data_IF_555349157114
#
_entry.id   IF_555349157114
#
_cell.length_a   1.000
_cell.length_b   1.000
_cell.length_c   1.000
_cell.angle_alpha   90.00
_cell.angle_beta   90.00
_cell.angle_gamma   90.00
#
_symmetry.space_group_name_H-M   'P 1'
#
loop_
_entity.id
_entity.type
_entity.pdbx_description
1 polymer ?
#
# COMPACT_ATOMS: atom_id res chain seq x y z
N UNK A 1 2.31 3.69 -16.81
CA UNK A 1 1.72 2.33 -15.75
C UNK A 1 0.24 2.18 -15.65
N UNK A 2 -0.53 2.71 -16.10
CA UNK A 2 -1.87 2.22 -16.31
C UNK A 2 -1.72 1.54 -17.66
N UNK A 3 -1.40 1.62 -18.42
CA UNK A 3 -1.02 0.82 -19.80
C UNK A 3 -0.36 -0.30 -19.78
N UNK A 4 0.22 -0.40 -18.39
CA UNK A 4 1.48 -1.54 -18.19
C UNK A 4 0.68 -2.92 -17.05
N UNK A 5 -0.50 -2.24 -16.57
CA UNK A 5 -1.28 -2.86 -15.77
C UNK A 5 -2.98 -3.35 -16.45
N UNK A 6 -2.69 -4.04 -17.59
CA UNK A 6 -3.78 -4.43 -18.39
C UNK A 6 -4.11 -5.73 -18.17
N UNK A 7 -3.85 -6.31 -17.11
CA UNK A 7 -4.54 -7.83 -16.10
C UNK A 7 -4.99 -7.12 -15.84
N UNK A 8 -5.83 -6.06 -14.81
CA UNK A 8 -6.84 -5.44 -13.99
C UNK A 8 -8.38 -5.12 -15.46
N UNK A 9 -9.37 -5.77 -14.95
CA UNK A 9 -10.53 -5.41 -15.91
C UNK A 9 -10.84 -4.20 -15.57
N UNK A 10 -10.75 -3.34 -14.55
CA UNK A 10 -11.48 -2.24 -13.68
C UNK A 10 -10.56 -0.97 -14.24
N UNK A 11 -10.98 0.06 -14.09
CA UNK A 11 -10.35 1.22 -13.79
C UNK A 11 -9.52 1.61 -13.18
N UNK A 12 -8.47 2.17 -13.43
CA UNK A 12 -7.20 2.29 -12.97
C UNK A 12 -6.83 3.85 -12.76
N UNK A 13 -6.47 4.04 -12.00
CA UNK A 13 -5.04 5.30 -11.63
C UNK A 13 -4.66 5.55 -11.11
N UNK A 14 -3.14 6.26 -11.90
CA UNK A 14 -1.32 5.82 -10.94
C UNK A 14 -1.56 8.15 -11.16
N UNK A 15 -1.39 8.57 -9.83
CA UNK A 15 -1.31 9.85 -9.33
C UNK A 15 0.16 10.04 -8.53
N UNK A 16 0.75 11.13 -8.33
CA UNK A 16 1.78 11.27 -7.50
C UNK A 16 1.14 11.53 -6.05
N UNK A 17 1.23 10.96 -5.19
CA UNK A 17 1.42 11.50 -3.78
C UNK A 17 2.70 12.30 -3.61
N UNK A 18 2.48 13.21 -2.41
CA UNK A 18 3.39 14.21 -1.21
C UNK A 18 3.56 14.05 -0.11
N UNK A 19 4.90 13.53 0.88
CA UNK A 19 4.53 13.66 1.90
C UNK A 19 4.52 15.53 2.24
N UNK A 20 3.87 15.71 3.35
CA UNK A 20 3.85 17.27 3.69
C UNK A 20 5.06 17.81 4.76
N UNK A 21 5.38 16.21 5.20
CA UNK A 21 6.62 16.92 6.28
C UNK A 21 8.05 16.57 5.29
N UNK A 22 7.98 15.45 4.16
CA UNK A 22 9.65 15.58 3.97
C UNK A 22 9.54 16.16 2.28
N UNK A 23 8.48 16.55 1.77
CA UNK A 23 8.21 16.72 0.55
C UNK A 23 8.34 15.69 -0.48
N UNK A 24 8.99 14.51 -0.23
CA UNK A 24 8.89 13.26 -0.85
C UNK A 24 8.04 12.96 -2.29
N UNK A 25 7.86 12.46 -3.38
CA UNK A 25 6.72 12.59 -4.06
C UNK A 25 6.98 10.74 -3.62
N UNK A 26 5.91 10.25 -3.79
CA UNK A 26 5.66 8.47 -4.27
C UNK A 26 4.40 7.93 -5.33
N UNK A 27 4.87 7.22 -5.74
CA UNK A 27 3.53 6.94 -6.78
C UNK A 27 2.29 6.43 -5.45
N UNK A 28 0.98 6.70 -5.99
CA UNK A 28 -0.80 6.19 -5.30
C UNK A 28 -0.93 5.67 -6.76
N UNK A 29 -1.43 4.58 -6.40
CA UNK A 29 -2.35 4.06 -7.47
C UNK A 29 -3.44 3.41 -6.90
N UNK A 30 -4.92 4.35 -7.26
CA UNK A 30 -5.65 3.80 -7.06
C UNK A 30 -6.99 2.68 -8.29
N UNK A 31 -7.33 1.98 -7.53
CA UNK A 31 -8.19 0.47 -8.59
C UNK A 31 -9.86 1.07 -7.88
N UNK A 32 -10.63 1.28 -8.95
CA UNK A 32 -11.65 1.52 -8.84
C UNK A 32 -12.40 -0.35 -9.15
N UNK A 33 -12.89 -1.01 -7.58
CA UNK A 33 -13.84 -1.98 -7.34
C UNK A 33 -15.31 -2.23 -7.69
N UNK A 34 -15.71 -2.98 -8.20
CA UNK A 34 -17.04 -3.65 -8.51
C UNK A 34 -16.98 -4.27 -7.36
N UNK A 35 -17.47 -4.00 -5.82
CA UNK A 35 -17.94 -4.69 -5.03
C UNK A 35 -19.15 -4.67 -4.91
N UNK A 36 -19.72 -5.96 -4.89
CA UNK A 36 -21.48 -6.02 -4.43
C UNK A 36 -21.46 -5.99 -3.19
N UNK A 37 -20.66 -6.35 -2.60
CA UNK A 37 -21.16 -5.72 -0.76
C UNK A 37 -21.09 -4.11 -0.30
N UNK A 38 -22.23 -3.54 0.42
CA UNK A 38 -22.49 -2.58 0.55
C UNK A 38 -21.25 -2.46 1.95
N UNK A 39 -20.39 -0.77 1.34
CA UNK A 39 -19.56 -0.54 2.28
C UNK A 39 -20.05 -0.38 3.68
N UNK A 40 -19.07 -1.07 5.05
CA UNK A 40 -19.20 -1.17 5.97
C UNK A 40 -18.95 0.42 6.92
N UNK A 41 -20.05 0.99 6.93
CA UNK A 41 -19.80 2.59 7.80
C UNK A 41 -18.85 2.69 8.33
N UNK A 42 -17.73 3.89 8.97
CA UNK A 42 -16.62 4.11 9.76
C UNK A 42 -16.82 5.24 9.20
N UNK A 43 -16.58 6.12 10.24
CA UNK A 43 -16.08 7.57 10.51
C UNK A 43 -15.00 8.12 10.07
N UNK A 44 -13.90 7.28 10.28
CA UNK A 44 -12.68 7.23 10.22
C UNK A 44 -12.17 7.45 8.38
N UNK A 45 -12.94 6.81 7.81
CA UNK A 45 -12.52 6.84 6.37
C UNK A 45 -13.05 7.51 5.24
N UNK A 46 -12.75 7.99 4.59
CA UNK A 46 -13.28 8.87 3.31
C UNK A 46 -14.51 8.43 2.77
N UNK A 47 -16.01 8.63 2.37
CA UNK A 47 -16.95 7.63 1.65
C UNK A 47 -16.55 6.84 0.73
N UNK A 48 -15.17 7.63 -0.43
CA UNK A 48 -15.33 6.88 -1.48
C UNK A 48 -14.10 5.62 -1.83
N UNK A 49 -13.45 5.29 -0.10
CA UNK A 49 -12.27 4.61 -0.18
C UNK A 49 -13.37 3.06 0.10
N UNK A 50 -13.01 1.85 -0.12
CA UNK A 50 -12.88 0.42 0.23
C UNK A 50 -12.15 -0.20 1.08
N UNK A 51 -13.08 -0.65 1.73
CA UNK A 51 -12.28 -1.07 3.28
C UNK A 51 -11.51 -2.15 2.62
N UNK A 52 -10.57 -2.94 3.38
CA UNK A 52 -9.83 -4.11 2.85
C UNK A 52 -10.43 -5.42 3.51
N UNK A 53 -11.16 -5.90 2.62
CA UNK A 53 -11.68 -6.95 3.00
C UNK A 53 -10.96 -8.54 1.94
N UNK A 54 -10.85 -9.41 2.23
CA UNK A 54 -10.06 -10.25 1.81
C UNK A 54 -10.07 -10.86 0.41
N UNK A 55 -11.52 -10.68 -0.14
CA UNK A 55 -11.37 -10.45 -1.60
C UNK A 55 -10.86 -9.48 -2.51
N UNK A 56 -10.81 -8.09 -2.03
CA UNK A 56 -10.14 -6.87 -2.21
C UNK A 56 -8.53 -6.73 -2.86
N UNK A 57 -8.20 -7.63 -1.12
CA UNK A 57 -7.28 -8.08 -0.67
C UNK A 57 -6.41 -9.18 -1.83
N UNK A 58 -7.14 -9.93 -1.85
CA UNK A 58 -6.99 -10.55 -3.22
C UNK A 58 -6.73 -9.96 -4.66
N UNK A 59 -7.28 -9.05 -5.23
CA UNK A 59 -7.28 -8.74 -6.12
C UNK A 59 -6.40 -7.98 -6.12
N UNK A 60 -5.83 -6.98 -5.07
CA UNK A 60 -4.52 -5.89 -4.79
C UNK A 60 -3.49 -6.45 -5.09
N UNK A 61 -3.43 -8.42 -4.93
CA UNK A 61 -1.70 -9.34 -4.82
C UNK A 61 -1.85 -9.03 -6.29
N UNK A 62 -2.82 -9.88 -6.86
CA UNK A 62 -2.86 -10.00 -8.36
C UNK A 62 -2.23 -8.90 -9.43
N UNK A 63 -3.06 -7.95 -9.38
CA UNK A 63 -2.82 -6.91 -9.83
C UNK A 63 -1.11 -6.25 -9.11
N UNK A 64 -0.61 -6.10 -7.85
CA UNK A 64 0.86 -6.01 -7.53
C UNK A 64 1.95 -6.82 -8.33
N UNK A 65 1.77 -8.33 -8.34
CA UNK A 65 2.21 -9.51 -9.17
C UNK A 65 2.26 -8.48 -10.54
N UNK A 66 1.64 -8.59 -11.25
CA UNK A 66 1.18 -7.79 -12.83
C UNK A 66 2.19 -6.75 -12.49
N UNK A 67 1.95 -6.14 -12.07
CA UNK A 67 2.63 -3.86 -11.86
C UNK A 67 4.47 -4.53 -11.89
N UNK A 68 5.06 -5.65 -10.59
CA UNK A 68 6.12 -6.39 -10.45
C UNK A 68 6.60 -6.74 -11.98
N UNK A 69 6.14 -7.37 -12.75
CA UNK A 69 6.45 -8.14 -13.85
C UNK A 69 6.23 -6.68 -15.01
N UNK A 70 6.09 -6.39 -14.91
CA UNK A 70 5.67 -5.17 -16.08
C UNK A 70 5.97 -3.96 -15.88
N UNK A 71 6.80 -3.78 -14.86
CA UNK A 71 7.69 -1.88 -14.45
C UNK A 71 8.59 -1.81 -13.64
N UNK A 72 9.12 -1.09 -14.24
CA UNK A 72 10.32 -0.99 -13.35
C UNK A 72 10.06 -0.26 -11.57
N UNK A 73 11.04 -0.63 -11.04
CA UNK A 73 11.07 -0.17 -9.47
C UNK A 73 10.67 0.78 -9.17
N UNK A 74 11.46 2.05 -9.63
CA UNK A 74 11.00 3.39 -9.50
C UNK A 74 9.88 3.81 -9.68
N UNK A 75 8.80 2.98 -10.63
CA UNK A 75 7.52 3.65 -10.91
C UNK A 75 6.65 2.57 -9.70
N UNK A 76 6.72 1.66 -9.03
CA UNK A 76 6.15 1.01 -8.50
C UNK A 76 5.06 2.11 -7.43
N UNK A 77 3.88 1.46 -7.42
CA UNK A 77 3.01 1.96 -6.30
C UNK A 77 4.05 2.01 -4.71
N UNK A 78 3.20 2.74 -3.82
CA UNK A 78 3.69 2.79 -2.18
C UNK A 78 2.44 1.97 -2.26
N UNK A 79 1.32 2.85 -2.56
CA UNK A 79 -0.04 3.13 -1.87
C UNK A 79 -0.96 2.14 -3.07
N UNK A 80 -1.91 1.03 -2.88
CA UNK A 80 -3.04 0.66 -3.58
C UNK A 80 -4.10 0.71 -3.01
N UNK A 81 -5.08 1.37 -3.41
CA UNK A 81 -6.10 2.34 -2.50
C UNK A 81 -7.00 1.93 -3.64
N UNK A 82 -8.13 0.86 -2.96
CA UNK A 82 -9.56 0.22 -3.21
C UNK A 82 -10.34 1.71 -3.26
N UNK A 83 -11.15 1.93 -4.66
CA UNK A 83 -12.35 3.08 -4.52
C UNK A 83 -13.59 2.71 -4.49
N UNK A 84 -14.57 2.74 -4.22
CA UNK A 84 -16.01 1.99 -4.26
C UNK A 84 -16.77 2.80 -5.15
N UNK A 85 -16.55 3.86 -4.88
CA UNK A 85 -17.34 4.54 -6.39
C UNK A 85 -16.39 4.68 -8.03
N UNK A 86 -17.14 4.90 -8.69
CA UNK A 86 -16.45 5.29 -9.98
C UNK A 86 -15.47 6.66 -9.67
N UNK A 87 -14.66 6.43 -10.41
CA UNK A 87 -13.41 8.03 -10.48
C UNK A 87 -14.62 9.53 -11.16
N UNK A 88 -13.89 10.42 -9.92
CA UNK A 88 -14.63 11.60 -10.58
C UNK A 88 -14.26 11.97 -11.86
N UNK A 89 -15.22 12.51 -12.79
CA UNK A 89 -14.73 12.71 -14.28
C UNK A 89 -14.90 14.64 -14.32
N UNK A 90 -14.36 15.28 -15.57
CA UNK A 90 -14.47 16.62 -15.51
C UNK A 90 -15.89 16.67 -16.67
N UNK A 91 -16.04 17.90 -17.25
CA UNK A 91 -17.22 18.38 -18.01
C UNK A 91 -16.73 17.92 -19.45
N UNK A 92 -15.77 17.01 -19.70
CA UNK A 92 -15.12 16.44 -21.22
C UNK A 92 -14.92 14.83 -20.64
N UNK A 93 -15.62 14.36 -19.95
CA UNK A 93 -15.74 13.13 -18.94
C UNK A 93 -14.62 12.77 -19.35
N UNK A 94 -13.61 13.26 -19.14
CA UNK A 94 -12.16 12.83 -18.74
C UNK A 94 -11.75 12.68 -16.92
N UNK A 95 -11.05 11.44 -16.61
CA UNK A 95 -10.67 11.95 -14.99
C UNK A 95 -10.42 12.93 -14.60
N UNK A 96 -11.17 13.82 -13.89
CA UNK A 96 -11.14 14.95 -13.01
C UNK A 96 -9.49 14.20 -11.85
N UNK A 97 -8.43 14.95 -12.33
CA UNK A 97 -7.08 14.58 -11.92
C UNK A 97 -6.92 15.58 -10.21
N UNK A 98 -7.82 16.76 -10.88
CA UNK A 98 -7.58 17.10 -9.10
C UNK A 98 -8.37 16.70 -8.34
N UNK A 99 -9.66 16.40 -8.45
CA UNK A 99 -10.65 15.59 -7.10
C UNK A 99 -9.84 14.40 -6.90
N UNK A 100 -9.22 13.40 -7.80
CA UNK A 100 -8.10 12.30 -7.43
C UNK A 100 -7.17 12.60 -6.07
N UNK A 101 -6.51 14.08 -6.71
CA UNK A 101 -5.27 14.99 -5.92
C UNK A 101 -6.26 15.60 -4.51
N UNK A 102 -7.09 15.24 -4.52
CA UNK A 102 -7.95 15.76 -3.31
C UNK A 102 -8.36 14.10 -2.53
N UNK A 103 -8.81 13.25 -3.20
CA UNK A 103 -8.55 11.92 -2.07
C UNK A 103 -7.22 11.48 -2.04
N UNK A 104 -6.62 11.63 -2.72
CA UNK A 104 -4.90 11.54 -2.05
C UNK A 104 -4.86 11.78 -0.69
N UNK A 105 -4.66 13.34 -1.16
CA UNK A 105 -4.39 14.42 0.36
C UNK A 105 -5.73 13.91 1.22
N UNK A 106 -7.08 13.54 1.29
CA UNK A 106 -7.45 13.11 2.43
C UNK A 106 -7.24 11.88 2.99
N UNK A 107 -6.97 10.98 2.36
CA UNK A 107 -6.36 9.80 2.51
C UNK A 107 -5.21 9.63 4.07
N UNK A 108 -3.88 10.57 2.74
CA UNK A 108 -3.13 10.73 3.92
C UNK A 108 -3.30 11.80 5.12
N UNK A 109 -4.18 12.33 5.47
CA UNK A 109 -4.06 13.08 6.30
C UNK A 109 -4.75 12.35 7.45
N UNK A 110 -5.49 10.70 7.05
CA UNK A 110 -6.27 10.22 8.01
C UNK A 110 -5.23 9.82 8.81
N UNK A 111 -5.58 10.08 10.19
CA UNK A 111 -4.75 10.89 11.80
C UNK A 111 -4.03 8.65 12.07
N UNK A 112 -5.17 7.91 11.74
CA UNK A 112 -4.41 6.52 12.32
C UNK A 112 -3.48 6.20 11.21
N UNK A 113 -2.02 6.40 11.35
CA UNK A 113 -0.72 5.98 10.58
C UNK A 113 -1.21 4.30 10.31
N UNK A 114 -1.77 3.68 11.35
CA UNK A 114 -1.54 1.99 11.69
C UNK A 114 -2.78 1.55 10.08
N UNK A 115 -3.69 1.78 9.97
CA UNK A 115 -4.80 2.06 9.09
C UNK A 115 -4.22 2.73 7.60
N UNK A 116 -3.60 3.38 7.89
CA UNK A 116 -2.97 3.90 6.26
C UNK A 116 -2.26 2.96 5.44
N UNK A 117 -1.51 2.65 6.52
CA UNK A 117 -0.19 1.48 6.20
C UNK A 117 -0.95 0.16 5.44
N UNK A 118 -2.21 0.04 6.16
CA UNK A 118 -2.53 -1.57 5.61
C UNK A 118 -3.09 -1.47 4.27
N UNK A 119 -2.56 0.02 3.51
CA UNK A 119 -3.24 0.09 2.15
C UNK A 119 -1.66 0.21 1.27
N UNK A 120 -0.60 -0.18 1.99
CA UNK A 120 0.61 -0.23 1.34
C UNK A 120 0.83 -1.30 0.83
N UNK A 121 1.53 -1.45 -0.17
CA UNK A 121 1.21 -3.12 -1.02
C UNK A 121 1.51 -4.48 0.14
N UNK A 122 2.54 -4.42 1.28
CA UNK A 122 2.47 -5.46 1.98
C UNK A 122 1.61 -6.18 3.01
N UNK A 123 0.84 -5.08 3.47
CA UNK A 123 -0.48 -5.45 4.39
C UNK A 123 -1.26 -5.97 3.25
N UNK A 124 -1.55 -5.67 2.19
CA UNK A 124 -2.46 -6.43 1.44
C UNK A 124 -2.55 -7.63 0.89
N UNK A 125 -1.69 -8.24 1.73
CA UNK A 125 -2.05 -9.86 2.09
C UNK A 125 -0.46 -10.89 1.19
N UNK A 126 0.63 -10.63 2.13
CA UNK A 126 1.82 -11.59 2.04
C UNK A 126 1.43 -12.03 3.20
N UNK A 127 1.15 -13.08 3.34
CA UNK A 127 1.65 -14.21 4.29
C UNK A 127 2.30 -14.97 3.93
N UNK A 128 3.35 -14.76 2.80
CA UNK A 128 4.53 -15.58 2.53
C UNK A 128 5.66 -14.99 3.11
N UNK A 129 5.40 -15.62 4.67
CA UNK A 129 6.60 -15.92 5.53
C UNK A 129 8.24 -16.71 5.17
N UNK A 130 7.49 -17.66 4.44
CA UNK A 130 8.08 -19.16 3.70
C UNK A 130 9.30 -18.97 2.85
N UNK A 131 10.08 -17.67 2.62
CA UNK A 131 10.74 -17.27 1.84
C UNK A 131 12.49 -18.12 2.80
N UNK A 132 12.79 -18.65 2.15
CA UNK A 132 13.85 -19.69 3.03
C UNK A 132 14.96 -18.02 3.62
N UNK A 133 15.28 -17.74 2.86
CA UNK A 133 15.76 -16.32 3.49
C UNK A 133 15.23 -15.90 4.85
N UNK A 134 14.18 -15.60 4.69
CA UNK A 134 13.31 -14.87 5.58
C UNK A 134 13.18 -16.05 7.17
N UNK A 135 13.24 -16.97 6.71
CA UNK A 135 13.69 -18.39 7.61
C UNK A 135 15.07 -18.54 8.61
N UNK A 136 16.17 -18.19 7.36
CA UNK A 136 17.22 -18.06 7.64
C UNK A 136 17.56 -17.03 9.28
N UNK A 137 17.18 -15.93 8.69
CA UNK A 137 17.06 -14.61 9.33
C UNK A 137 16.51 -14.61 10.77
N UNK A 138 15.07 -15.33 10.60
CA UNK A 138 14.57 -15.57 11.84
C UNK A 138 15.00 -16.87 12.49
N UNK A 139 15.72 -17.50 12.23
CA UNK A 139 16.86 -18.66 13.10
C UNK A 139 17.97 -17.83 13.89
N UNK A 140 18.45 -16.47 13.57
CA UNK A 140 19.54 -15.64 14.20
C UNK A 140 19.14 -14.74 15.12
N UNK A 141 19.42 -14.38 16.37
CA UNK A 141 19.20 -13.40 17.20
C UNK A 141 19.31 -11.84 16.83
N UNK A 142 20.00 -12.15 16.00
CA UNK A 142 20.05 -10.57 15.44
C UNK A 142 18.92 -10.59 14.22
N UNK A 143 18.54 -11.22 13.31
CA UNK A 143 17.64 -11.57 12.27
C UNK A 143 15.80 -11.49 12.73
N UNK A 144 15.97 -12.13 14.12
CA UNK A 144 14.49 -12.26 15.08
C UNK A 144 14.42 -11.02 15.81
N UNK A 145 15.38 -9.67 15.90
CA UNK A 145 15.26 -8.83 16.24
C UNK A 145 14.61 -7.86 15.30
N UNK A 146 15.45 -8.00 13.83
CA UNK A 146 15.03 -7.32 13.08
C UNK A 146 13.66 -7.05 11.93
N UNK A 147 13.58 -8.54 12.02
CA UNK A 147 11.97 -8.60 11.52
C UNK A 147 10.97 -8.09 13.38
N UNK A 148 11.09 -8.75 14.51
CA UNK A 148 10.24 -7.86 15.24
C UNK A 148 10.18 -6.33 14.90
N UNK A 149 11.64 -5.74 15.18
CA UNK A 149 11.09 -4.40 14.54
C UNK A 149 10.15 -4.27 13.38
N UNK A 150 10.59 -4.76 12.05
CA UNK A 150 10.16 -4.32 10.67
C UNK A 150 8.50 -4.87 11.35
N UNK A 151 8.26 -5.51 11.86
CA UNK A 151 6.66 -5.93 12.39
C UNK A 151 6.44 -4.90 13.42
N UNK A 152 6.90 -4.23 14.12
CA UNK A 152 6.29 -3.29 15.33
C UNK A 152 6.42 -2.12 13.50
N UNK A 153 7.09 -1.57 13.43
CA UNK A 153 7.34 -0.24 12.43
C UNK A 153 6.35 -0.56 11.63
N UNK A 154 5.68 -1.37 11.15
CA UNK A 154 4.50 -1.55 9.78
C UNK A 154 3.32 -2.36 10.63
N UNK A 155 3.49 -2.86 11.86
CA UNK A 155 1.68 -3.30 12.20
C UNK A 155 1.77 -4.72 12.16
N UNK A 156 2.73 -5.11 11.58
CA UNK A 156 2.53 -6.24 11.21
C UNK A 156 2.49 -7.77 12.02
N UNK A 157 2.15 -8.93 11.80
CA UNK A 157 2.93 -9.84 12.52
C UNK A 157 3.93 -10.49 11.91
N UNK A 158 5.08 -10.78 12.96
CA UNK A 158 5.95 -11.24 12.82
C UNK A 158 6.27 -12.05 11.51
N UNK A 159 5.29 -13.10 11.30
CA UNK A 159 4.93 -14.14 10.52
C UNK A 159 4.28 -13.34 9.11
N UNK A 160 4.32 -12.16 9.00
CA UNK A 160 4.22 -11.70 7.89
C UNK A 160 5.28 -10.45 7.24
N UNK A 161 6.43 -10.87 7.69
CA UNK A 161 7.34 -9.76 7.45
C UNK A 161 8.51 -10.90 6.18
N UNK A 162 8.59 -10.76 5.38
CA UNK A 162 9.29 -11.06 4.23
C UNK A 162 10.74 -10.06 4.47
N UNK A 163 11.63 -11.01 4.48
CA UNK A 163 13.22 -10.04 4.35
C UNK A 163 13.38 -10.36 2.80
N UNK A 164 12.82 -10.69 1.80
CA UNK A 164 13.65 -10.40 0.19
C UNK A 164 12.66 -9.18 -0.58
N UNK A 165 11.84 -8.47 0.53
CA UNK A 165 10.98 -7.17 -0.16
C UNK A 165 11.73 -6.14 0.50
N UNK A 166 12.64 -4.99 -0.81
CA UNK A 166 12.96 -4.10 -0.12
C UNK A 166 12.12 -3.28 0.73
N UNK A 167 12.62 -2.34 1.60
CA UNK A 167 12.18 -1.92 2.86
C UNK A 167 11.34 -0.99 2.50
N UNK A 168 11.61 -0.25 0.97
CA UNK A 168 10.94 0.61 0.72
C UNK A 168 9.78 0.38 -0.08
N UNK A 169 9.63 -0.75 -0.51
CA UNK A 169 8.54 -1.58 -1.77
C UNK A 169 7.33 -2.01 -0.95
N UNK A 170 7.48 -1.64 0.90
CA UNK A 170 7.18 -2.20 2.12
C UNK A 170 6.09 -1.00 2.39
N UNK A 171 6.30 -0.12 1.86
CA UNK A 171 5.58 1.59 2.36
C UNK A 171 6.19 2.06 3.65
N UNK A 172 7.70 1.71 3.37
CA UNK A 172 8.89 2.13 4.33
C UNK A 172 9.23 3.35 3.52
N UNK A 173 9.31 4.47 4.69
CA UNK A 173 9.45 5.54 4.06
C UNK A 173 10.67 6.29 4.89
N UNK A 174 11.12 7.70 4.89
CA UNK A 174 12.21 8.49 6.15
C UNK A 174 12.02 7.66 7.44
N UNK A 175 10.60 8.66 7.84
CA UNK A 175 9.94 8.21 9.30
C UNK A 175 10.24 6.92 9.70
N UNK A 176 9.67 5.47 8.83
CA UNK A 176 9.42 4.41 9.26
C UNK A 176 11.29 3.29 9.33
N UNK A 177 11.63 4.36 8.18
CA UNK A 177 13.55 3.69 8.93
C UNK A 177 14.03 4.49 9.89
N UNK A 178 13.74 5.54 10.44
CA UNK A 178 14.00 6.08 11.36
C UNK A 178 13.46 5.06 12.88
N UNK A 179 12.27 5.21 12.87
CA UNK A 179 11.71 4.51 13.88
C UNK A 179 12.29 2.89 13.96
N UNK A 180 12.23 1.93 12.56
CA UNK A 180 12.79 0.80 12.78
C UNK A 180 14.08 1.09 13.56
N UNK A 181 15.42 1.87 13.15
CA UNK A 181 16.61 2.34 14.03
C UNK A 181 16.46 2.45 15.18
N UNK A 182 15.56 3.40 15.49
CA UNK A 182 15.37 3.62 16.98
C UNK A 182 15.08 2.05 17.80
N UNK A 183 13.88 1.35 17.32
CA UNK A 183 13.67 0.31 17.98
C UNK A 183 14.35 -1.29 17.75
N UNK A 184 15.86 -1.05 17.17
CA UNK A 184 17.12 -1.96 17.27
C UNK A 184 17.86 -1.71 18.22
N UNK A 185 17.68 -0.29 18.92
CA UNK A 185 18.92 0.25 19.70
C UNK A 185 17.96 0.21 21.41
N UNK A 186 16.90 -0.33 21.37
CA UNK A 186 16.25 0.03 22.09
C UNK A 186 16.20 -1.61 23.26
#
# INVERSE_FOLDING_TARGET
MERALQCYTGQVVAELGSDASTGDQFVVLMLHIRSSQPRAESDDFPTWLHLLSPEVVQQLLQLRECATNNLIAAMMPIFWIPVNSPFPHNENSEIDRRAIKSWIVEFLSVSNNNTRNQYSALHLGQTHSDSASTQRLRNRDLGRTLIECWAKVFCVPDEEVNAELPFLHVGGDNISAIRFVSLLWS
#
